data_IF_850771678479
#
_entry.id   IF_850771678479
#
_cell.length_a   1.000
_cell.length_b   1.000
_cell.length_c   1.000
_cell.angle_alpha   90.00
_cell.angle_beta   90.00
_cell.angle_gamma   90.00
#
_symmetry.space_group_name_H-M   'P 1'
#
loop_
_entity.id
_entity.type
_entity.pdbx_description
1 polymer ?
#
# COMPACT_ATOMS: atom_id res chain seq x y z
N UNK A 1 -3.75 -9.49 0.36
CA UNK A 1 -3.29 -9.78 1.60
C UNK A 1 -3.75 -8.52 2.22
N UNK A 2 -3.28 -8.86 3.69
CA UNK A 2 -3.01 -8.03 4.29
C UNK A 2 -2.28 -6.37 4.16
N UNK A 3 -2.41 -5.46 4.70
CA UNK A 3 -2.04 -4.28 4.67
C UNK A 3 -0.63 -4.19 5.45
N UNK A 4 -0.39 -4.86 6.68
CA UNK A 4 0.74 -5.18 6.85
C UNK A 4 2.02 -5.89 6.86
N UNK A 5 1.38 -7.09 5.74
CA UNK A 5 2.05 -7.37 4.82
C UNK A 5 2.89 -6.93 3.46
N UNK A 6 2.58 -5.35 3.25
CA UNK A 6 2.81 -4.38 2.22
C UNK A 6 4.45 -4.18 2.55
N UNK A 7 4.94 -4.15 1.19
CA UNK A 7 6.85 -4.00 1.33
C UNK A 7 6.87 -3.54 -0.23
N UNK A 8 7.86 -2.63 -0.21
CA UNK A 8 8.38 -1.85 -1.63
C UNK A 8 8.32 -2.94 -2.64
N UNK A 9 8.38 -2.42 -3.68
CA UNK A 9 8.38 -3.43 -5.04
C UNK A 9 7.19 -4.16 -5.04
N UNK A 10 5.96 -4.36 -4.11
CA UNK A 10 4.73 -4.90 -4.58
C UNK A 10 3.91 -3.57 -5.14
N UNK A 11 2.54 -3.74 -5.70
CA UNK A 11 2.01 -2.85 -6.32
C UNK A 11 0.52 -3.64 -6.32
N UNK A 12 -0.16 -2.20 -5.23
CA UNK A 12 -1.47 -2.78 -5.08
C UNK A 12 -2.97 -2.22 -6.18
N UNK A 13 -3.72 -2.74 -5.63
CA UNK A 13 -4.46 -2.55 -6.72
C UNK A 13 -5.52 -1.74 -6.36
N UNK A 14 -5.62 -0.25 -6.93
CA UNK A 14 -6.20 1.01 -6.52
C UNK A 14 -7.44 1.49 -7.30
N UNK A 15 -8.65 0.96 -7.56
CA UNK A 15 -10.01 0.94 -8.46
C UNK A 15 -9.68 0.13 -9.32
N UNK A 16 -8.86 -1.01 -9.68
CA UNK A 16 -8.57 -2.16 -10.79
C UNK A 16 -7.50 -1.49 -11.15
N UNK A 17 -6.47 -0.83 -10.65
CA UNK A 17 -5.07 -0.14 -11.21
C UNK A 17 -3.88 -0.63 -10.56
N UNK A 18 -2.54 -1.22 -10.80
CA UNK A 18 -1.52 -1.69 -9.72
C UNK A 18 -0.92 0.03 -10.23
N UNK A 19 -0.81 0.11 -8.42
CA UNK A 19 -0.07 1.32 -7.64
C UNK A 19 0.84 0.79 -7.12
N UNK A 20 2.36 0.73 -7.59
CA UNK A 20 3.74 0.57 -6.62
C UNK A 20 3.55 1.01 -5.42
N UNK A 21 3.95 0.14 -4.41
CA UNK A 21 4.22 0.16 -3.53
C UNK A 21 5.62 1.11 -3.22
N UNK A 22 6.19 2.42 -2.88
CA UNK A 22 7.70 2.68 -3.15
C UNK A 22 8.55 2.05 -0.99
N UNK A 23 7.49 2.79 -0.42
CA UNK A 23 7.89 2.47 1.28
C UNK A 23 6.28 1.85 1.74
N UNK A 24 6.49 0.98 2.78
CA UNK A 24 5.75 0.47 3.89
C UNK A 24 6.22 0.56 4.88
N UNK A 25 5.81 1.55 5.92
CA UNK A 25 6.25 1.82 7.87
C UNK A 25 4.84 1.30 8.84
N UNK A 26 5.10 0.47 9.97
CA UNK A 26 4.30 -0.18 10.59
C UNK A 26 4.33 1.06 11.80
N UNK A 27 3.12 1.53 12.08
CA UNK A 27 2.44 2.83 13.19
C UNK A 27 1.68 2.20 13.90
N UNK A 28 1.73 2.86 15.04
CA UNK A 28 0.70 2.10 16.37
C UNK A 28 -0.61 1.70 16.15
N UNK A 29 -1.47 2.26 15.37
CA UNK A 29 -2.71 1.83 14.25
C UNK A 29 -2.84 1.12 13.68
N UNK A 30 -1.83 0.90 12.38
CA UNK A 30 -1.44 0.23 11.46
C UNK A 30 -0.57 0.40 10.71
N UNK A 31 -0.93 0.60 9.18
CA UNK A 31 0.92 0.52 8.73
C UNK A 31 0.71 2.27 7.61
N UNK A 32 1.72 2.68 7.93
CA UNK A 32 1.53 3.91 6.48
C UNK A 32 2.66 3.78 4.99
N UNK A 33 2.23 3.91 4.10
CA UNK A 33 2.22 3.63 2.65
C UNK A 33 2.49 4.64 1.88
N UNK A 34 3.71 4.81 1.13
CA UNK A 34 3.73 5.34 -0.35
C UNK A 34 3.35 4.63 -1.27
N UNK A 35 2.53 5.34 -2.29
CA UNK A 35 2.23 4.66 -3.30
C UNK A 35 2.56 5.65 -4.62
N UNK A 36 2.80 4.78 -5.84
CA UNK A 36 3.25 5.36 -7.20
C UNK A 36 1.49 5.80 -7.45
N UNK A 37 0.76 6.77 -7.70
CA UNK A 37 -0.37 7.02 -8.71
C UNK A 37 -0.06 8.21 -9.73
N UNK A 38 0.22 7.62 -10.54
CA UNK A 38 -0.07 8.54 -12.07
C UNK A 38 1.47 9.27 -12.02
N UNK A 39 2.16 8.59 -11.60
CA UNK A 39 3.97 9.11 -11.75
C UNK A 39 3.78 10.57 -10.38
N UNK A 40 3.05 10.41 -8.88
CA UNK A 40 3.05 11.13 -8.24
C UNK A 40 3.30 10.38 -6.54
N UNK A 41 3.96 10.52 -5.80
CA UNK A 41 3.75 9.85 -4.41
C UNK A 41 2.83 9.89 -3.83
N UNK A 42 1.53 9.30 -3.26
CA UNK A 42 0.88 9.49 -2.67
C UNK A 42 0.59 8.78 -1.22
N UNK A 43 0.62 9.42 -0.25
CA UNK A 43 0.52 8.96 1.01
C UNK A 43 -0.25 8.27 1.81
N UNK A 44 -0.72 7.12 1.58
CA UNK A 44 -2.09 6.58 2.38
C UNK A 44 -1.70 5.95 3.77
N UNK A 45 -2.47 5.91 4.05
CA UNK A 45 -2.52 4.76 6.19
C UNK A 45 -3.36 3.95 6.13
N UNK A 46 -3.10 2.75 6.27
CA UNK A 46 -3.99 1.29 6.00
C UNK A 46 -4.36 0.84 7.82
N UNK A 47 -5.34 0.94 8.89
CA UNK A 47 -5.39 0.40 9.69
C UNK A 47 -4.61 -1.06 9.72
N UNK A 48 -4.80 -1.73 11.34
CA UNK A 48 -4.14 -2.98 10.78
C UNK A 48 -5.10 -3.84 10.35
N UNK A 49 -4.94 -5.13 9.99
CA UNK A 49 -6.19 -6.63 9.46
C UNK A 49 -6.73 -5.70 8.20
N UNK A 50 -6.68 -4.32 7.73
CA UNK A 50 -6.94 -4.11 6.58
C UNK A 50 -6.72 -5.00 5.38
N UNK A 51 -7.38 -5.81 4.39
CA UNK A 51 -7.39 -6.46 3.14
C UNK A 51 -7.08 -5.37 2.38
N UNK A 52 -6.00 -5.64 1.56
CA UNK A 52 -5.28 -4.85 0.57
C UNK A 52 -5.30 -5.84 -0.94
N UNK A 53 -6.28 -5.59 -1.88
CA UNK A 53 -5.93 -6.50 -3.40
C UNK A 53 -4.05 -5.78 -4.12
N UNK A 54 -3.36 -6.98 -3.82
CA UNK A 54 -2.49 -6.84 -5.00
C UNK A 54 -2.35 -7.74 -6.24
N UNK A 55 -1.90 -6.63 -6.78
CA UNK A 55 -1.12 -7.40 -8.15
C UNK A 55 -0.25 -8.36 -8.81
N UNK A 56 -0.69 -9.58 -8.92
CA UNK A 56 0.19 -10.85 -9.05
C UNK A 56 1.28 -10.61 -10.49
#
# INVERSE_FOLDING_TARGET
MSAEDLAPGMAVLVNGRPCPVLRAEPEVDGVWVDLQVGGMDVPARYPYGTRVEVAR
#
